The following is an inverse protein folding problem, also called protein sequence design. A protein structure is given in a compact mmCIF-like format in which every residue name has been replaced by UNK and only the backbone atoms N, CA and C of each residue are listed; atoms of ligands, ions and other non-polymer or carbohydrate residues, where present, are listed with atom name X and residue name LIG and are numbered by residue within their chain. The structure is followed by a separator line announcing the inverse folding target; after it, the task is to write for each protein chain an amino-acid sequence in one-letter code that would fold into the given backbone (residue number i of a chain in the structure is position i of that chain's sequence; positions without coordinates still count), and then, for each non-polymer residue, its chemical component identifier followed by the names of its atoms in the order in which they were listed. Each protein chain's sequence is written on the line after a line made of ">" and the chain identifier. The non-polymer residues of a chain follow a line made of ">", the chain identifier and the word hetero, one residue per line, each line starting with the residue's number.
data_IF_145976876142
#
_entry.id   IF_145976876142
#
_cell.length_a   1.000
_cell.length_b   1.000
_cell.length_c   1.000
_cell.angle_alpha   90.00
_cell.angle_beta   90.00
_cell.angle_gamma   90.00
#
_symmetry.space_group_name_H-M   'P 1'
#
loop_
_entity.id
_entity.type
_entity.pdbx_description
1 polymer ?
#
# COMPACT_ATOMS: atom_id res chain seq x y z
N UNK A 1 -26.08 -19.63 -22.69
CA UNK A 1 -25.45 -19.10 -23.63
C UNK A 1 -24.76 -18.00 -23.49
N UNK A 2 -23.42 -18.32 -24.07
CA UNK A 2 -22.72 -17.59 -24.80
C UNK A 2 -21.48 -16.69 -23.40
N UNK A 3 -20.67 -17.65 -22.78
CA UNK A 3 -19.64 -16.41 -21.88
C UNK A 3 -18.06 -16.27 -23.55
N UNK A 4 -18.33 -14.97 -23.31
CA UNK A 4 -16.87 -14.32 -23.73
C UNK A 4 -15.99 -13.63 -22.87
N UNK A 5 -14.80 -13.20 -22.48
CA UNK A 5 -13.69 -14.09 -22.90
C UNK A 5 -12.71 -13.30 -22.04
N UNK A 6 -12.25 -14.02 -21.14
CA UNK A 6 -10.94 -13.32 -20.49
C UNK A 6 -10.17 -13.44 -20.96
N UNK A 7 -9.58 -13.03 -22.40
CA UNK A 7 -8.14 -13.37 -22.70
C UNK A 7 -7.09 -12.76 -21.96
N UNK A 8 -6.94 -13.24 -20.92
CA UNK A 8 -5.34 -13.08 -19.95
C UNK A 8 -4.49 -13.56 -20.70
N UNK A 9 -3.63 -12.34 -21.33
CA UNK A 9 -2.79 -12.67 -22.10
C UNK A 9 -2.01 -11.82 -21.61
N UNK A 10 -1.10 -11.23 -20.67
CA UNK A 10 0.07 -10.51 -20.64
C UNK A 10 0.95 -11.76 -19.80
N UNK A 11 1.77 -12.69 -20.74
CA UNK A 11 2.46 -13.26 -20.83
C UNK A 11 4.06 -12.73 -20.69
N UNK A 12 4.20 -12.30 -19.35
CA UNK A 12 6.00 -11.92 -19.69
C UNK A 12 6.39 -13.44 -19.43
N UNK A 13 7.33 -13.59 -20.55
CA UNK A 13 7.94 -14.88 -21.24
C UNK A 13 9.30 -14.28 -20.24
N UNK A 14 9.69 -15.52 -19.11
CA UNK A 14 11.02 -15.80 -18.56
C UNK A 14 11.24 -16.86 -19.35
N UNK A 15 12.44 -16.62 -20.11
CA UNK A 15 13.48 -17.75 -20.50
C UNK A 15 14.45 -18.71 -19.67
N UNK A 16 13.52 -19.48 -19.69
CA UNK A 16 15.07 -20.04 -18.63
C UNK A 16 15.23 -20.90 -17.78
N UNK A 17 13.74 -21.79 -17.31
CA UNK A 17 13.89 -22.87 -16.73
C UNK A 17 13.12 -24.30 -16.94
N UNK A 18 13.19 -25.06 -17.69
CA UNK A 18 12.42 -26.25 -17.80
C UNK A 18 12.54 -26.98 -16.54
N UNK A 19 11.30 -27.35 -15.72
CA UNK A 19 11.46 -28.46 -14.82
C UNK A 19 9.98 -28.51 -14.55
N UNK A 20 10.23 -29.88 -15.15
CA UNK A 20 9.03 -31.24 -15.64
C UNK A 20 7.88 -31.21 -14.38
N UNK A 21 6.83 -30.72 -14.77
CA UNK A 21 5.78 -31.60 -14.19
C UNK A 21 5.80 -33.32 -14.04
N UNK A 22 6.49 -33.76 -13.30
CA UNK A 22 5.92 -35.60 -13.53
C UNK A 22 4.80 -35.64 -12.71
N UNK A 23 3.82 -36.01 -13.83
CA UNK A 23 2.75 -36.78 -12.84
C UNK A 23 2.70 -37.90 -12.23
N UNK A 24 2.10 -38.31 -10.69
CA UNK A 24 1.69 -39.59 -10.26
C UNK A 24 0.63 -39.09 -9.01
N UNK A 25 -0.49 -39.29 -9.94
CA UNK A 25 -1.19 -40.72 -10.19
C UNK A 25 -1.35 -41.60 -8.37
N UNK A 26 -2.55 -41.08 -7.43
CA UNK A 26 -2.68 -41.95 -6.33
C UNK A 26 -1.65 -42.99 -5.18
N UNK A 27 -1.25 -42.53 -4.42
CA UNK A 27 -1.18 -42.64 -3.14
C UNK A 27 -2.08 -42.09 -2.14
N UNK A 28 -3.14 -43.02 -1.76
CA UNK A 28 -3.64 -42.68 -0.12
C UNK A 28 -2.98 -42.41 0.88
N UNK A 29 -2.54 -41.41 1.57
CA UNK A 29 -1.67 -41.38 2.59
C UNK A 29 -2.42 -42.10 3.85
N UNK A 30 -1.56 -42.58 4.65
CA UNK A 30 -1.95 -42.94 6.25
C UNK A 30 -2.14 -41.61 7.21
N UNK A 31 -2.78 -41.81 7.97
CA UNK A 31 -3.33 -40.48 9.32
C UNK A 31 -2.37 -40.21 9.64
N UNK A 32 -0.86 -40.55 9.64
CA UNK A 32 0.19 -40.04 10.41
C UNK A 32 0.69 -38.62 9.52
N UNK A 33 0.50 -39.15 8.04
CA UNK A 33 0.99 -38.10 7.19
C UNK A 33 0.38 -37.06 6.82
N UNK A 34 -0.95 -37.16 6.89
CA UNK A 34 -1.81 -35.72 7.07
C UNK A 34 -1.81 -34.66 8.05
N UNK A 35 -1.38 -35.43 9.24
CA UNK A 35 -1.20 -34.20 9.95
C UNK A 35 0.06 -33.11 10.04
N UNK A 36 0.79 -33.34 9.46
CA UNK A 36 2.16 -32.82 9.06
C UNK A 36 2.29 -31.93 7.86
N UNK A 37 1.63 -32.60 6.86
CA UNK A 37 1.16 -32.22 5.64
C UNK A 37 0.01 -30.76 5.94
N UNK A 38 -1.09 -30.68 6.79
CA UNK A 38 -1.75 -30.14 6.88
C UNK A 38 -1.01 -28.57 7.61
N UNK A 39 -0.69 -29.05 8.75
CA UNK A 39 1.13 -27.89 9.78
C UNK A 39 1.47 -27.19 8.28
N UNK A 40 2.25 -28.25 7.65
CA UNK A 40 2.93 -27.33 6.05
C UNK A 40 2.29 -26.82 5.39
N UNK A 41 0.98 -27.49 4.66
CA UNK A 41 0.06 -26.50 3.88
C UNK A 41 -0.47 -25.37 4.12
N UNK A 42 -0.58 -25.51 5.78
CA UNK A 42 -1.30 -24.36 6.77
C UNK A 42 -0.23 -22.89 7.04
N UNK A 43 0.99 -23.43 6.87
CA UNK A 43 2.54 -22.45 7.41
C UNK A 43 2.30 -21.79 5.61
N UNK A 44 2.23 -22.57 4.66
CA UNK A 44 2.59 -22.18 3.24
C UNK A 44 1.50 -21.13 3.11
N UNK A 45 0.42 -21.41 3.31
CA UNK A 45 -0.64 -20.72 3.01
C UNK A 45 -1.19 -19.65 3.23
N UNK A 46 -0.54 -19.48 5.49
CA UNK A 46 -0.57 -18.15 5.82
C UNK A 46 0.77 -17.17 5.60
N UNK A 47 2.09 -17.93 5.30
CA UNK A 47 2.99 -17.15 4.57
C UNK A 47 2.86 -16.43 2.62
N UNK A 48 1.79 -16.84 2.68
CA UNK A 48 1.41 -16.44 0.60
C UNK A 48 0.13 -15.57 1.80
N UNK A 49 -0.62 -15.39 2.51
CA UNK A 49 -1.47 -13.85 2.88
C UNK A 49 -0.83 -12.72 3.63
N UNK A 50 0.64 -13.14 3.70
CA UNK A 50 1.34 -12.28 4.51
C UNK A 50 1.90 -11.05 3.45
N UNK A 51 1.80 -11.39 2.01
CA UNK A 51 2.26 -10.61 0.89
C UNK A 51 1.37 -10.31 0.00
N UNK A 52 -0.21 -9.52 1.14
CA UNK A 52 -0.70 -8.51 0.07
C UNK A 52 -0.19 -7.29 -0.19
N UNK A 53 0.19 -6.82 -1.02
CA UNK A 53 0.49 -5.08 -0.69
C UNK A 53 -0.58 -4.78 0.08
N UNK A 54 -0.17 -4.03 1.02
CA UNK A 54 -1.18 -3.01 2.05
C UNK A 54 -1.17 -1.57 1.37
N UNK A 55 -1.81 -1.52 0.20
CA UNK A 55 -1.63 -0.34 -0.89
C UNK A 55 -3.03 0.53 -0.61
N UNK A 56 -2.96 1.21 0.58
CA UNK A 56 -3.77 2.10 1.09
C UNK A 56 -3.54 3.25 2.34
N UNK A 57 -2.22 3.52 2.73
CA UNK A 57 -2.31 4.59 3.19
C UNK A 57 -0.84 5.56 3.20
N UNK A 58 -0.55 5.37 2.17
CA UNK A 58 0.88 6.05 1.49
C UNK A 58 0.55 7.29 0.35
N UNK A 59 0.47 8.07 0.49
CA UNK A 59 0.06 9.05 -0.65
C UNK A 59 0.38 10.54 -0.66
N UNK A 60 -0.33 11.28 1.08
CA UNK A 60 -0.06 12.80 1.17
C UNK A 60 1.02 12.77 1.16
N UNK A 61 2.02 12.82 2.01
CA UNK A 61 3.24 13.31 1.85
C UNK A 61 4.23 12.89 0.77
N UNK A 62 3.71 12.04 -0.01
CA UNK A 62 4.87 11.76 -1.26
C UNK A 62 4.30 12.91 -2.38
N UNK A 63 2.35 13.34 -2.42
CA UNK A 63 1.86 14.57 -3.02
C UNK A 63 1.95 15.31 -2.87
N UNK A 64 2.92 15.97 -1.61
CA UNK A 64 3.42 17.09 -1.05
C UNK A 64 4.92 17.33 -1.64
N UNK A 65 5.79 16.45 -1.59
CA UNK A 65 7.08 15.86 -2.23
C UNK A 65 7.13 16.00 -4.07
N UNK A 66 6.27 15.71 -4.19
CA UNK A 66 6.21 16.03 -5.79
C UNK A 66 5.90 17.63 -6.17
N UNK A 67 4.67 18.00 -5.38
CA UNK A 67 4.43 19.26 -5.49
C UNK A 67 5.50 20.28 -5.29
N UNK A 68 6.20 20.19 -4.29
CA UNK A 68 7.68 20.96 -3.87
C UNK A 68 8.55 21.03 -5.02
N UNK A 69 8.37 19.78 -5.49
CA UNK A 69 9.46 19.18 -6.79
C UNK A 69 9.22 20.06 -7.75
N UNK A 70 8.16 20.12 -8.22
CA UNK A 70 7.70 20.41 -9.54
C UNK A 70 7.49 21.76 -9.61
N UNK A 71 7.37 22.36 -8.33
CA UNK A 71 7.47 23.70 -7.85
C UNK A 71 8.88 24.28 -8.36
N UNK A 72 9.79 23.37 -7.62
CA UNK A 72 11.35 23.85 -7.64
C UNK A 72 11.67 24.01 -9.27
N UNK A 73 11.45 22.94 -10.16
CA UNK A 73 11.79 22.86 -11.50
C UNK A 73 10.98 24.18 -12.04
N UNK A 74 9.54 23.71 -11.99
CA UNK A 74 9.25 25.21 -12.95
C UNK A 74 9.64 26.27 -12.48
N UNK A 75 10.65 26.97 -11.18
CA UNK A 75 11.24 28.24 -11.13
C UNK A 75 12.64 28.05 -11.26
N UNK A 76 12.96 26.85 -11.94
CA UNK A 76 14.35 26.95 -12.20
C UNK A 76 15.55 26.87 -10.78
N UNK A 77 14.97 27.02 -9.64
CA UNK A 77 15.77 26.72 -8.84
C UNK A 77 17.01 25.11 -9.29
N UNK A 78 17.71 25.15 -8.74
CA UNK A 78 19.11 24.15 -8.78
C UNK A 78 19.87 24.92 -7.50
N UNK A 79 20.95 23.22 -7.37
CA UNK A 79 21.76 23.48 -6.18
C UNK A 79 21.02 23.85 -5.21
N UNK A 80 22.05 24.92 -4.34
CA UNK A 80 21.39 25.30 -2.94
C UNK A 80 20.45 26.24 -2.83
N UNK A 81 19.90 26.82 -3.51
CA UNK A 81 18.52 27.16 -3.73
C UNK A 81 17.25 26.50 -3.83
N UNK A 82 17.41 25.24 -4.33
CA UNK A 82 16.43 23.95 -4.52
C UNK A 82 16.58 23.82 -3.24
N UNK A 83 17.75 23.45 -2.49
CA UNK A 83 17.77 22.81 -1.14
C UNK A 83 16.76 23.40 -0.16
N UNK A 84 17.27 24.86 0.07
CA UNK A 84 16.56 26.12 0.91
C UNK A 84 15.11 25.88 0.32
N UNK A 85 14.88 26.26 -0.80
CA UNK A 85 13.13 25.96 -1.07
C UNK A 85 12.11 24.81 -0.71
N UNK A 86 13.02 23.78 -0.84
CA UNK A 86 12.28 22.20 -0.25
C UNK A 86 12.72 22.16 0.99
N UNK A 87 13.71 22.66 1.59
CA UNK A 87 13.20 22.52 3.15
C UNK A 87 12.23 23.25 3.53
N UNK A 88 11.55 24.83 3.17
CA UNK A 88 10.89 25.47 3.42
C UNK A 88 9.36 25.27 3.07
N UNK A 89 9.77 24.67 1.48
CA UNK A 89 8.26 24.03 1.22
C UNK A 89 8.02 23.25 1.80
N UNK A 90 8.40 22.22 2.20
CA UNK A 90 8.23 20.34 2.93
C UNK A 90 7.96 21.15 4.59
N UNK A 91 8.47 22.31 4.79
CA UNK A 91 8.54 22.59 6.53
C UNK A 91 6.82 23.28 6.61
N UNK A 92 6.62 23.97 5.89
CA UNK A 92 5.69 24.69 5.70
C UNK A 92 4.18 24.19 5.53
N UNK A 93 4.62 22.67 4.69
CA UNK A 93 3.45 21.84 4.94
C UNK A 93 2.63 21.01 6.01
N UNK A 94 4.30 20.39 6.56
CA UNK A 94 4.71 19.62 7.87
C UNK A 94 4.03 20.96 8.88
N UNK A 95 3.67 22.04 8.90
CA UNK A 95 2.96 23.10 10.23
C UNK A 95 1.65 23.26 9.54
N UNK A 96 1.59 23.59 8.57
CA UNK A 96 0.18 23.41 7.99
C UNK A 96 -0.89 22.26 8.24
N UNK A 97 -0.27 20.73 8.40
CA UNK A 97 -0.88 19.72 8.72
C UNK A 97 -1.04 19.43 10.00
N UNK A 98 0.00 19.45 10.41
CA UNK A 98 0.29 19.63 12.36
C UNK A 98 -0.50 20.84 12.63
N UNK A 99 -1.15 22.10 12.58
CA UNK A 99 -2.52 22.30 12.90
C UNK A 99 -3.68 22.12 12.62
N UNK A 100 -3.74 21.74 11.13
CA UNK A 100 -5.08 21.12 11.09
C UNK A 100 -5.55 20.19 11.96
N UNK A 101 -4.14 19.15 12.24
CA UNK A 101 -4.48 18.10 13.21
C UNK A 101 -4.96 17.96 14.53
N UNK A 102 -4.24 19.37 14.83
CA UNK A 102 -5.00 20.17 16.28
C UNK A 102 -5.83 20.11 15.97
N UNK A 103 -6.57 21.22 15.49
CA UNK A 103 -7.42 21.73 15.47
C UNK A 103 -8.63 20.56 15.23
N UNK A 104 -8.42 19.45 14.70
CA UNK A 104 -9.41 18.34 14.13
C UNK A 104 -9.51 17.44 15.57
N UNK A 105 -8.05 17.97 16.61
CA UNK A 105 -8.20 17.04 17.69
C UNK A 105 -9.28 17.89 18.59
N UNK A 106 -9.40 19.32 18.27
CA UNK A 106 -10.08 20.21 19.42
C UNK A 106 -11.96 20.22 18.98
N UNK A 107 -11.60 19.97 17.82
CA UNK A 107 -13.10 19.78 17.45
C UNK A 107 -13.71 18.59 17.47
N UNK A 108 -13.00 17.56 17.72
CA UNK A 108 -13.27 16.22 18.24
C UNK A 108 -13.70 15.91 19.59
N UNK A 109 -13.43 16.77 20.62
CA UNK A 109 -13.98 16.82 21.81
C UNK A 109 -15.59 16.51 22.26
N UNK A 110 -15.64 15.65 22.91
CA UNK A 110 -16.92 15.12 22.99
C UNK A 110 -17.34 13.68 22.46
N UNK A 111 -16.39 13.83 21.22
CA UNK A 111 -16.85 12.74 20.10
C UNK A 111 -15.82 11.26 20.82
N UNK A 112 -16.75 9.79 20.87
CA UNK A 112 -16.25 8.67 20.96
C UNK A 112 -16.41 7.74 19.73
N UNK A 113 -15.86 6.72 20.12
CA UNK A 113 -16.35 5.79 19.24
C UNK A 113 -15.90 5.64 17.62
N UNK A 114 -17.00 5.49 16.83
CA UNK A 114 -17.38 5.09 15.23
C UNK A 114 -17.15 7.16 14.89
N UNK A 115 -17.82 8.00 15.81
CA UNK A 115 -18.23 9.38 15.63
C UNK A 115 -16.98 9.98 15.42
N UNK A 116 -16.31 9.52 16.35
CA UNK A 116 -14.53 10.07 16.33
C UNK A 116 -14.12 9.77 15.11
N UNK A 117 -14.09 8.67 15.01
CA UNK A 117 -13.12 8.28 13.69
C UNK A 117 -13.91 8.98 12.69
N UNK A 118 -15.14 9.04 12.08
CA UNK A 118 -15.83 9.81 10.58
C UNK A 118 -15.85 11.14 10.68
N UNK A 119 -15.54 11.59 11.94
CA UNK A 119 -15.44 13.14 12.14
C UNK A 119 -13.78 13.31 12.22
N UNK A 120 -12.93 12.81 12.18
CA UNK A 120 -11.49 12.76 12.20
C UNK A 120 -10.78 12.54 10.65
N UNK A 121 -11.68 11.56 10.15
CA UNK A 121 -11.75 11.25 8.74
C UNK A 121 -11.44 12.48 7.90
N UNK A 122 -13.48 12.83 8.05
CA UNK A 122 -14.01 14.12 7.47
C UNK A 122 -12.98 15.62 7.25
N UNK A 123 -12.51 15.15 8.98
CA UNK A 123 -11.34 16.92 8.94
C UNK A 123 -10.13 17.09 8.47
N UNK A 124 -9.53 15.25 8.12
CA UNK A 124 -8.63 15.12 7.50
C UNK A 124 -8.12 15.13 6.45
N UNK A 125 -9.52 14.65 5.94
CA UNK A 125 -9.82 15.02 3.97
C UNK A 125 -9.74 15.74 3.47
N UNK A 126 -10.49 16.88 4.23
CA UNK A 126 -11.05 17.97 3.48
C UNK A 126 -9.82 19.35 3.34
N UNK A 127 -9.19 19.14 2.41
CA UNK A 127 -7.68 19.42 2.04
C UNK A 127 -7.66 20.99 2.00
#
# INVERSE_FOLDING_TARGET
>A
MAAAGIALACAAAVPGRARRIASGADALPTPEEVLMTKLRTTALLFALCLVAPAAAHANRQHEVMRTCNTKASDTGLSGAERKKYMSTCLSSARNAQQKKMKECNISAQGKAGTDRKDFMKGCLSAN
#
